data_IF_746851173263
#
_entry.id   IF_746851173263
#
_cell.length_a   1.000
_cell.length_b   1.000
_cell.length_c   1.000
_cell.angle_alpha   90.00
_cell.angle_beta   90.00
_cell.angle_gamma   90.00
#
_symmetry.space_group_name_H-M   'P 1'
#
loop_
_entity.id
_entity.type
_entity.pdbx_description
1 polymer ?
#
# COMPACT_ATOMS: atom_id res chain seq x y z
N UNK A 1 -49.08 2.00 -11.47
CA UNK A 1 -48.05 2.94 -10.74
C UNK A 1 -47.10 2.69 -11.62
N UNK A 2 -45.72 3.41 -12.42
CA UNK A 2 -44.43 2.88 -12.32
C UNK A 2 -43.32 2.56 -11.34
N UNK A 3 -42.98 1.68 -11.44
CA UNK A 3 -41.61 1.60 -9.93
C UNK A 3 -40.59 2.53 -10.21
N UNK A 4 -39.95 2.80 -8.88
CA UNK A 4 -39.07 4.04 -9.21
C UNK A 4 -38.20 3.30 -8.75
N UNK A 5 -37.01 3.06 -9.23
CA UNK A 5 -35.80 1.81 -9.39
C UNK A 5 -35.10 2.95 -9.00
N UNK A 6 -33.96 2.43 -7.56
CA UNK A 6 -32.68 2.86 -7.66
C UNK A 6 -31.62 2.72 -8.98
N UNK A 7 -31.42 3.83 -9.10
CA UNK A 7 -29.82 3.98 -9.87
C UNK A 7 -28.73 4.25 -9.02
N UNK A 8 -27.68 3.67 -9.98
CA UNK A 8 -26.21 3.63 -9.16
C UNK A 8 -25.97 5.18 -9.78
N UNK A 9 -25.48 5.83 -8.68
CA UNK A 9 -24.75 7.38 -9.13
C UNK A 9 -24.18 7.15 -9.70
N UNK A 10 -23.49 7.98 -10.69
CA UNK A 10 -22.24 8.49 -11.86
C UNK A 10 -21.24 8.69 -11.22
N UNK A 11 -19.70 8.08 -11.18
CA UNK A 11 -18.75 8.52 -10.27
C UNK A 11 -17.73 8.28 -11.35
N UNK A 12 -16.56 9.57 -11.59
CA UNK A 12 -15.98 9.21 -12.11
C UNK A 12 -14.41 8.84 -11.76
N UNK A 13 -14.01 7.92 -11.50
CA UNK A 13 -12.60 7.36 -10.58
C UNK A 13 -11.40 8.02 -11.25
N UNK A 14 -10.93 8.20 -12.10
CA UNK A 14 -9.85 8.66 -12.84
C UNK A 14 -9.77 9.85 -12.47
N UNK A 15 -10.16 10.81 -11.14
CA UNK A 15 -10.28 11.94 -10.63
C UNK A 15 -9.62 11.31 -9.10
N UNK A 16 -9.68 10.41 -8.76
CA UNK A 16 -9.12 9.85 -7.25
C UNK A 16 -7.91 9.01 -7.46
N UNK A 17 -7.08 9.40 -6.80
CA UNK A 17 -5.67 9.42 -6.44
C UNK A 17 -5.43 7.66 -6.24
N UNK A 18 -4.36 7.03 -6.21
CA UNK A 18 -4.56 5.42 -6.09
C UNK A 18 -4.85 5.30 -4.66
N UNK A 19 -4.67 6.11 -3.42
CA UNK A 19 -4.70 5.59 -2.20
C UNK A 19 -6.71 6.30 -1.95
N UNK A 20 -6.82 7.14 -2.81
CA UNK A 20 -7.86 7.08 -2.78
C UNK A 20 -8.74 6.51 -3.54
N UNK A 21 -9.26 6.06 -4.44
CA UNK A 21 -9.29 4.87 -5.23
C UNK A 21 -9.28 3.60 -4.73
N UNK A 22 -8.06 3.19 -4.18
CA UNK A 22 -8.17 1.70 -3.44
C UNK A 22 -8.91 1.99 -1.98
N UNK A 23 -9.28 3.14 -1.43
CA UNK A 23 -9.87 2.90 -0.70
C UNK A 23 -11.54 3.07 -0.84
N UNK A 24 -11.70 3.50 -1.48
CA UNK A 24 -12.65 3.57 -2.49
C UNK A 24 -13.97 2.26 -2.90
N UNK A 25 -12.58 1.30 -3.50
CA UNK A 25 -13.03 -0.03 -3.59
C UNK A 25 -13.08 -0.95 -2.54
N UNK A 26 -12.02 -0.99 -1.64
CA UNK A 26 -12.31 -1.26 -0.58
C UNK A 26 -13.88 -1.71 -0.04
N UNK A 27 -14.15 -0.11 0.66
CA UNK A 27 -15.57 0.44 1.27
C UNK A 27 -16.63 0.10 0.47
N UNK A 28 -15.90 -0.43 -0.96
CA UNK A 28 -17.35 -0.85 -1.93
C UNK A 28 -17.49 -2.41 -1.96
N UNK A 29 -15.92 -2.96 -1.28
CA UNK A 29 -16.58 -4.46 -1.04
C UNK A 29 -16.72 -4.93 -0.07
N UNK A 30 -16.66 -3.76 0.96
CA UNK A 30 -17.34 -3.81 2.47
C UNK A 30 -18.84 -3.79 2.36
N UNK A 31 -19.25 -3.40 1.64
CA UNK A 31 -20.80 -3.23 1.25
C UNK A 31 -21.51 -4.18 0.74
N UNK A 32 -20.29 -5.33 0.01
CA UNK A 32 -21.25 -6.35 -0.94
C UNK A 32 -22.08 -7.68 0.35
N UNK A 33 -23.10 -7.77 -0.04
CA UNK A 33 -24.09 -8.80 1.08
C UNK A 33 -23.48 -10.20 0.67
N UNK A 34 -21.76 -10.43 1.56
CA UNK A 34 -21.38 -11.81 0.96
C UNK A 34 -21.63 -12.23 2.10
N UNK A 35 -21.34 -13.91 1.23
CA UNK A 35 -21.93 -15.43 1.93
C UNK A 35 -21.13 -16.07 1.41
N UNK A 36 -21.30 -17.67 2.34
CA UNK A 36 -19.84 -18.78 1.65
C UNK A 36 -20.43 -19.50 0.84
N UNK A 37 -20.03 -19.69 -0.28
CA UNK A 37 -20.30 -20.77 -1.33
C UNK A 37 -20.28 -21.91 -0.96
N UNK A 38 -20.86 -23.00 -1.97
CA UNK A 38 -20.76 -24.23 -1.61
C UNK A 38 -19.17 -25.02 -1.42
N UNK A 39 -18.32 -24.02 -1.69
CA UNK A 39 -16.51 -25.13 -1.99
C UNK A 39 -16.11 -23.51 -0.77
N UNK A 40 -16.69 -23.20 0.04
CA UNK A 40 -16.04 -21.99 0.84
C UNK A 40 -15.58 -20.71 0.40
N UNK A 41 -16.23 -20.18 -0.87
CA UNK A 41 -15.76 -18.79 -1.30
C UNK A 41 -16.94 -17.88 -1.04
N UNK A 42 -16.17 -16.13 -1.09
CA UNK A 42 -17.16 -15.19 -0.70
C UNK A 42 -17.87 -14.85 -2.01
N UNK A 43 -19.11 -14.93 -1.85
CA UNK A 43 -19.88 -14.57 -2.89
C UNK A 43 -21.07 -13.61 -2.66
N UNK A 44 -21.79 -12.63 -3.41
CA UNK A 44 -23.43 -12.26 -3.24
C UNK A 44 -24.14 -12.55 -4.02
N UNK A 45 -24.83 -13.27 -4.25
CA UNK A 45 -25.98 -14.07 -5.28
C UNK A 45 -27.05 -13.04 -5.51
N UNK A 46 -27.45 -12.11 -4.69
CA UNK A 46 -28.31 -11.27 -4.78
C UNK A 46 -28.13 -10.42 -5.75
N UNK A 47 -26.64 -9.83 -5.54
CA UNK A 47 -25.85 -9.07 -6.55
C UNK A 47 -25.70 -9.66 -8.19
N UNK A 48 -26.20 -10.94 -8.43
CA UNK A 48 -25.05 -11.63 -8.96
C UNK A 48 -23.89 -11.63 -9.36
N UNK A 49 -23.09 -11.37 -8.11
CA UNK A 49 -21.73 -11.63 -7.96
C UNK A 49 -21.39 -12.74 -8.00
N UNK A 50 -20.24 -13.36 -8.23
CA UNK A 50 -19.53 -14.97 -8.08
C UNK A 50 -18.43 -14.76 -7.08
N UNK A 51 -17.95 -15.52 -6.88
CA UNK A 51 -16.90 -15.65 -5.03
C UNK A 51 -15.16 -15.71 -6.48
N UNK A 52 -15.74 -15.51 -7.68
CA UNK A 52 -14.25 -15.26 -8.67
C UNK A 52 -13.96 -13.47 -8.71
N UNK A 53 -15.05 -13.02 -8.62
CA UNK A 53 -15.24 -11.31 -9.03
C UNK A 53 -14.56 -10.75 -7.65
N UNK A 54 -15.58 -11.63 -6.57
CA UNK A 54 -14.86 -11.12 -5.14
C UNK A 54 -13.27 -11.65 -4.89
N UNK A 55 -13.18 -12.52 -5.07
CA UNK A 55 -11.65 -12.74 -5.51
C UNK A 55 -10.32 -12.28 -6.47
N UNK A 56 -10.88 -11.48 -7.48
CA UNK A 56 -10.41 -10.76 -8.39
C UNK A 56 -10.43 -9.20 -8.10
N UNK A 57 -11.64 -8.85 -7.12
CA UNK A 57 -11.33 -7.36 -6.54
C UNK A 57 -10.41 -6.98 -5.70
N UNK A 58 -10.33 -8.47 -4.40
CA UNK A 58 -9.32 -8.69 -3.06
C UNK A 58 -7.86 -8.48 -3.82
N UNK A 59 -7.63 -9.44 -5.10
CA UNK A 59 -6.05 -9.59 -5.56
C UNK A 59 -5.44 -8.10 -6.13
N UNK A 60 -6.85 -7.27 -6.71
CA UNK A 60 -6.06 -6.17 -7.06
C UNK A 60 -6.30 -4.84 -6.11
N UNK A 61 -6.96 -5.31 -5.31
CA UNK A 61 -6.70 -4.26 -4.14
C UNK A 61 -5.59 -4.52 -3.05
N UNK A 62 -5.08 -5.69 -3.12
CA UNK A 62 -3.78 -6.34 -2.96
C UNK A 62 -2.47 -5.68 -3.58
N UNK A 63 -2.43 -5.93 -4.84
CA UNK A 63 -1.67 -5.63 -5.70
C UNK A 63 -1.77 -3.66 -6.12
N UNK A 64 -2.57 -3.34 -5.93
CA UNK A 64 -2.35 -1.96 -6.03
C UNK A 64 -2.02 -1.31 -4.67
N UNK A 65 -2.13 -1.80 -3.84
CA UNK A 65 -1.99 -1.60 -2.35
C UNK A 65 -0.22 -1.42 -2.15
N UNK A 66 0.26 -2.98 -2.76
CA UNK A 66 1.51 -3.03 -2.70
C UNK A 66 2.50 -2.10 -3.57
N UNK A 67 2.01 -2.15 -4.70
CA UNK A 67 2.41 -1.44 -6.13
C UNK A 67 2.31 0.73 -5.35
N UNK A 68 1.29 1.10 -4.94
CA UNK A 68 1.15 2.25 -4.16
C UNK A 68 2.26 2.62 -3.25
N UNK A 69 2.33 1.31 -2.26
CA UNK A 69 3.58 1.24 -1.27
C UNK A 69 5.05 1.40 -1.85
N UNK A 70 5.17 0.54 -2.94
CA UNK A 70 6.50 0.86 -3.37
C UNK A 70 6.87 1.88 -4.11
N UNK A 71 5.66 2.78 -5.13
CA UNK A 71 5.92 4.20 -5.62
C UNK A 71 6.18 4.81 -4.78
N UNK A 72 5.57 4.90 -3.53
CA UNK A 72 5.86 6.08 -2.26
C UNK A 72 7.07 5.96 -1.72
N UNK A 73 7.88 4.84 -1.50
CA UNK A 73 9.22 4.09 -1.06
C UNK A 73 10.03 4.61 -1.73
N UNK A 74 9.80 4.73 -3.11
CA UNK A 74 11.25 5.34 -4.41
C UNK A 74 10.69 6.51 -4.39
N UNK A 75 9.44 7.37 -4.07
CA UNK A 75 9.43 8.43 -4.28
C UNK A 75 9.82 9.60 -2.61
N UNK A 76 10.24 8.92 -1.84
CA UNK A 76 10.58 9.10 -0.49
C UNK A 76 12.10 8.78 -0.21
N UNK A 77 12.63 8.53 -0.77
CA UNK A 77 13.69 7.96 -0.89
C UNK A 77 15.17 8.67 -0.37
N UNK A 78 14.92 8.46 1.35
CA UNK A 78 16.09 8.77 2.14
C UNK A 78 17.16 7.91 1.84
N UNK A 79 18.25 8.20 2.70
CA UNK A 79 19.68 6.93 2.04
C UNK A 79 19.35 6.11 3.26
N UNK A 80 19.62 4.30 2.51
CA UNK A 80 19.30 3.19 3.71
C UNK A 80 19.70 3.52 4.66
N UNK A 81 21.18 4.39 5.52
CA UNK A 81 21.30 4.16 6.67
C UNK A 81 20.02 5.11 7.21
N UNK A 82 19.99 6.57 6.79
CA UNK A 82 19.02 7.04 7.43
C UNK A 82 17.07 6.06 7.72
N UNK A 83 17.03 5.20 6.89
CA UNK A 83 16.01 4.61 6.80
C UNK A 83 16.08 3.67 8.33
N UNK A 84 17.26 2.77 8.42
CA UNK A 84 18.17 2.61 9.50
C UNK A 84 17.83 2.63 10.99
N UNK A 85 18.41 4.12 11.09
CA UNK A 85 18.13 4.84 12.35
C UNK A 85 16.82 5.11 12.10
N UNK A 86 15.84 5.47 11.53
CA UNK A 86 14.38 5.18 12.12
C UNK A 86 14.00 4.18 12.05
N UNK A 87 14.04 2.68 11.95
CA UNK A 87 13.58 1.91 12.49
C UNK A 87 13.84 1.31 13.76
N UNK A 88 15.45 1.32 14.04
CA UNK A 88 16.31 1.31 15.45
C UNK A 88 15.42 2.63 16.36
N UNK A 89 14.93 3.67 15.72
CA UNK A 89 14.50 4.54 16.90
C UNK A 89 12.61 4.33 17.34
N UNK A 90 12.34 3.81 15.95
CA UNK A 90 10.63 3.56 16.48
C UNK A 90 10.83 2.25 16.85
N UNK A 91 12.08 1.31 16.98
CA UNK A 91 11.29 0.49 18.31
C UNK A 91 11.99 0.65 19.11
N UNK A 92 12.80 1.33 19.83
CA UNK A 92 12.53 2.18 21.05
C UNK A 92 11.82 2.76 21.45
N UNK A 93 11.35 3.47 20.73
CA UNK A 93 10.19 4.42 20.98
C UNK A 93 8.82 3.49 21.45
N UNK A 94 8.57 2.30 20.53
CA UNK A 94 7.61 1.44 20.76
C UNK A 94 7.93 0.92 21.75
N UNK A 95 8.80 0.69 22.24
CA UNK A 95 9.16 -0.54 23.69
C UNK A 95 9.45 0.63 24.63
N UNK A 96 9.77 1.76 24.61
CA UNK A 96 9.85 3.05 26.32
C UNK A 96 8.16 3.21 26.21
N UNK A 97 7.82 3.49 25.40
CA UNK A 97 6.42 3.86 25.49
C UNK A 97 5.55 2.74 26.27
N UNK A 98 5.27 1.59 26.17
CA UNK A 98 4.73 0.18 26.43
C UNK A 98 5.40 0.80 28.16
N UNK A 99 6.44 0.18 28.21
CA UNK A 99 7.00 0.07 29.19
C UNK A 99 7.13 1.76 30.03
N UNK A 100 6.76 2.43 30.04
CA UNK A 100 6.10 3.24 30.40
C UNK A 100 4.72 3.62 31.03
N UNK A 101 3.44 3.22 30.21
CA UNK A 101 2.66 3.22 30.28
C UNK A 101 2.06 2.13 31.73
N UNK A 102 3.42 1.15 31.58
CA UNK A 102 2.98 0.09 32.99
C UNK A 102 2.66 0.78 34.46
N UNK A 103 2.81 1.72 34.28
CA UNK A 103 2.72 3.03 35.50
C UNK A 103 1.62 4.04 35.60
N UNK A 104 0.17 3.46 34.52
CA UNK A 104 -0.57 4.58 33.88
C UNK A 104 -1.63 3.54 34.36
N UNK A 105 -3.32 4.46 33.95
CA UNK A 105 -4.16 3.94 34.24
C UNK A 105 -4.60 2.82 33.17
N UNK A 106 -4.00 2.94 32.13
CA UNK A 106 -3.67 1.55 31.22
C UNK A 106 -2.83 0.11 31.66
N UNK A 107 -2.52 0.82 32.75
CA UNK A 107 -1.07 -0.32 33.14
C UNK A 107 -1.65 -1.98 32.75
N UNK A 108 -2.54 -2.68 33.26
CA UNK A 108 -3.03 -4.18 32.07
C UNK A 108 -2.51 -4.43 30.98
N UNK A 109 -3.14 -3.16 30.59
CA UNK A 109 -3.03 -3.83 28.60
C UNK A 109 -1.55 -3.23 28.13
N UNK A 110 -1.00 -2.41 29.22
CA UNK A 110 0.72 -1.96 28.70
C UNK A 110 1.60 -3.17 29.66
N UNK A 111 1.34 -3.93 30.54
CA UNK A 111 1.65 -5.56 30.71
C UNK A 111 1.85 -6.19 29.94
N UNK A 112 0.81 -6.73 29.64
CA UNK A 112 0.04 -7.70 28.38
C UNK A 112 1.11 -6.93 27.27
N UNK A 113 1.16 -5.65 26.56
CA UNK A 113 2.06 -5.49 25.73
C UNK A 113 3.56 -5.67 25.78
N UNK A 114 3.83 -5.39 27.35
CA UNK A 114 5.05 -5.70 27.36
C UNK A 114 6.07 -6.96 27.62
N UNK A 115 5.19 -8.15 27.55
CA UNK A 115 5.56 -9.03 27.61
C UNK A 115 6.18 -9.61 26.51
N UNK A 116 5.00 -9.01 25.10
CA UNK A 116 5.55 -9.25 24.25
C UNK A 116 6.46 -8.39 23.43
N UNK A 117 6.86 -7.43 23.82
CA UNK A 117 7.87 -6.42 22.81
C UNK A 117 9.32 -6.73 23.28
N UNK A 118 9.30 -7.32 25.15
CA UNK A 118 10.55 -7.66 26.10
C UNK A 118 11.70 -8.27 25.34
N UNK A 119 11.48 -9.56 24.63
CA UNK A 119 12.02 -9.94 23.52
C UNK A 119 13.30 -9.36 22.41
N UNK A 120 12.66 -8.13 21.95
CA UNK A 120 12.96 -7.69 20.73
C UNK A 120 13.62 -6.62 21.32
N UNK A 121 14.12 -6.62 22.74
CA UNK A 121 14.92 -5.51 23.24
C UNK A 121 16.02 -5.33 22.56
N UNK A 122 16.89 -4.37 22.25
CA UNK A 122 18.12 -3.81 21.43
C UNK A 122 18.59 -4.66 19.72
N UNK A 123 17.25 -4.90 18.94
CA UNK A 123 17.34 -5.36 17.32
C UNK A 123 17.80 -4.46 16.66
N UNK A 124 17.85 -3.48 16.75
CA UNK A 124 18.82 -2.23 16.37
C UNK A 124 20.33 -2.70 16.39
N UNK A 125 20.81 -3.51 17.25
CA UNK A 125 22.42 -4.21 17.40
C UNK A 125 22.92 -5.24 16.20
N UNK A 126 21.49 -5.85 15.70
CA UNK A 126 21.57 -6.79 14.96
C UNK A 126 22.22 -6.55 13.83
N UNK A 127 22.88 -6.94 12.67
CA UNK A 127 22.75 -7.37 11.57
C UNK A 127 21.52 -6.93 10.63
N UNK A 128 21.64 -6.27 9.36
CA UNK A 128 20.38 -5.43 9.15
C UNK A 128 19.25 -6.72 8.56
N UNK A 129 19.94 -7.38 7.96
CA UNK A 129 18.56 -8.71 7.41
C UNK A 129 18.45 -9.69 9.01
N UNK A 130 18.99 -9.56 10.00
CA UNK A 130 18.34 -10.29 11.11
C UNK A 130 17.12 -8.84 11.93
N UNK A 131 17.69 -7.65 12.45
CA UNK A 131 17.02 -7.03 12.25
C UNK A 131 15.30 -6.90 11.90
N UNK A 132 15.65 -7.14 10.52
CA UNK A 132 14.72 -7.05 9.62
C UNK A 132 13.55 -8.37 9.49
N UNK A 133 13.94 -9.41 10.18
CA UNK A 133 13.69 -10.46 10.58
C UNK A 133 12.69 -10.37 12.10
N UNK A 134 13.50 -10.01 12.66
CA UNK A 134 13.12 -9.51 14.13
C UNK A 134 11.60 -8.38 14.14
N UNK A 135 12.01 -7.64 13.27
CA UNK A 135 11.15 -6.42 13.32
C UNK A 135 9.60 -6.74 12.42
N UNK A 136 9.97 -7.59 11.51
CA UNK A 136 8.48 -8.45 11.00
C UNK A 136 7.91 -9.60 12.36
N UNK A 137 9.00 -10.10 12.80
CA UNK A 137 8.31 -10.79 13.97
C UNK A 137 7.91 -10.23 14.81
N UNK A 138 8.27 -8.65 14.93
CA UNK A 138 7.46 -7.76 16.76
C UNK A 138 6.06 -7.35 15.65
N UNK A 139 6.09 -6.98 14.68
CA UNK A 139 5.02 -6.32 13.82
C UNK A 139 4.16 -7.60 13.97
N UNK A 140 4.19 -8.79 13.74
CA UNK A 140 3.32 -9.90 13.39
C UNK A 140 3.06 -10.14 14.84
N UNK A 141 3.36 -10.15 16.14
CA UNK A 141 3.43 -10.33 17.41
C UNK A 141 2.60 -9.78 18.20
N UNK A 142 2.48 -8.49 17.59
CA UNK A 142 1.39 -7.13 18.46
C UNK A 142 0.56 -7.13 17.69
N UNK A 143 0.36 -7.71 16.45
CA UNK A 143 -0.88 -7.87 15.26
C UNK A 143 -1.39 -8.99 15.87
N UNK A 144 -1.36 -9.57 16.44
CA UNK A 144 -2.06 -10.93 17.31
C UNK A 144 -3.06 -10.39 18.04
N UNK A 145 -4.36 -11.50 17.38
CA UNK A 145 -5.61 -11.04 17.67
C UNK A 145 -5.54 -10.81 19.53
N UNK A 146 -5.13 -11.62 20.03
CA UNK A 146 -4.83 -11.20 21.76
C UNK A 146 -4.33 -10.08 22.34
N UNK A 147 -3.42 -9.46 21.31
CA UNK A 147 -2.48 -8.42 21.46
C UNK A 147 -3.63 -6.75 21.04
N UNK A 148 -4.65 -6.94 20.13
CA UNK A 148 -5.20 -5.50 19.22
C UNK A 148 -5.79 -4.79 19.85
N UNK A 149 -6.69 -5.46 21.14
CA UNK A 149 -7.11 -4.63 21.77
C UNK A 149 -6.62 -3.49 22.88
N UNK A 150 -5.33 -4.34 23.29
CA UNK A 150 -4.44 -3.53 24.27
C UNK A 150 -3.16 -2.86 23.29
N UNK A 151 -3.19 -3.17 22.25
CA UNK A 151 -2.57 -1.84 21.30
C UNK A 151 -3.17 -0.38 21.17
N UNK A 152 -4.59 -0.81 20.50
CA UNK A 152 -5.71 0.51 20.92
C UNK A 152 -5.82 1.03 22.32
N UNK A 153 -6.34 0.36 22.82
CA UNK A 153 -6.09 0.92 24.53
C UNK A 153 -4.63 1.69 24.54
N UNK A 154 -3.56 1.64 24.73
CA UNK A 154 -2.57 2.40 24.36
C UNK A 154 -2.65 3.53 23.28
N UNK A 155 -3.49 3.17 22.54
CA UNK A 155 -3.27 4.10 21.09
C UNK A 155 -1.98 4.23 20.54
N UNK A 156 -1.25 3.02 20.43
CA UNK A 156 0.28 2.89 19.86
C UNK A 156 -0.17 2.81 17.92
N UNK A 157 -1.08 2.36 17.86
CA UNK A 157 -1.65 2.02 16.16
C UNK A 157 -0.75 3.08 15.20
N UNK A 158 -0.73 4.01 14.83
CA UNK A 158 0.24 4.72 14.54
C UNK A 158 1.96 4.73 14.63
N UNK A 159 2.08 4.33 16.37
CA UNK A 159 3.68 4.04 15.69
C UNK A 159 3.84 2.98 15.21
N UNK A 160 3.25 1.65 15.25
CA UNK A 160 3.39 0.39 14.50
C UNK A 160 3.33 0.06 13.65
N UNK A 161 2.11 1.69 12.63
CA UNK A 161 2.35 1.39 11.08
C UNK A 161 3.64 2.50 10.92
N UNK A 162 3.88 3.23 11.76
CA UNK A 162 4.97 4.15 11.45
C UNK A 162 6.40 3.14 11.17
N UNK A 163 6.50 1.75 11.96
CA UNK A 163 7.34 1.31 12.32
C UNK A 163 7.27 0.12 10.89
N UNK A 164 6.10 -0.26 10.51
CA UNK A 164 5.79 -0.84 9.82
C UNK A 164 6.38 -0.72 8.22
N UNK A 165 6.16 0.72 8.36
CA UNK A 165 6.71 1.98 6.84
C UNK A 165 8.12 1.50 6.98
N UNK A 166 8.38 1.86 8.02
CA UNK A 166 10.48 1.88 7.85
C UNK A 166 10.90 0.64 7.45
N UNK A 167 10.36 -0.72 8.49
CA UNK A 167 10.76 -1.84 7.50
C UNK A 167 11.10 -1.92 6.53
N UNK A 168 9.47 -1.60 5.95
CA UNK A 168 9.05 -1.97 4.42
C UNK A 168 10.00 -1.10 3.49
N UNK A 169 10.32 0.09 3.98
CA UNK A 169 11.08 0.54 2.77
C UNK A 169 12.67 0.38 3.03
N UNK A 170 12.93 -0.40 4.57
CA UNK A 170 14.46 -1.05 3.88
C UNK A 170 14.95 -2.07 3.28
N UNK A 171 13.58 -2.85 3.36
CA UNK A 171 13.68 -3.95 2.56
C UNK A 171 13.65 -3.88 1.14
N UNK A 172 12.87 -2.86 0.82
CA UNK A 172 12.61 -2.48 -0.99
C UNK A 172 14.70 -1.92 -0.88
N UNK A 173 14.87 -0.89 -0.58
CA UNK A 173 16.30 -0.57 -0.45
C UNK A 173 17.28 -2.19 -0.49
N UNK A 174 17.25 -2.62 0.31
CA UNK A 174 18.00 -3.86 0.10
C UNK A 174 17.86 -4.64 -1.09
N UNK A 175 16.97 -4.91 -1.68
CA UNK A 175 16.37 -5.97 -2.45
C UNK A 175 16.97 -5.31 -4.38
N UNK A 176 16.81 -4.14 -4.07
CA UNK A 176 17.35 -2.40 -5.01
C UNK A 176 19.08 -2.84 -5.07
N UNK A 177 19.86 -2.79 -4.36
CA UNK A 177 21.13 -2.81 -3.68
C UNK A 177 21.74 -4.56 -3.97
N UNK A 178 21.15 -5.29 -3.59
CA UNK A 178 21.61 -6.77 -3.40
C UNK A 178 21.26 -7.06 -4.93
N UNK A 179 20.34 -6.39 -5.99
CA UNK A 179 20.06 -6.72 -7.46
C UNK A 179 21.24 -6.01 -7.77
N UNK A 180 21.38 -4.58 -7.95
CA UNK A 180 22.32 -3.91 -8.65
C UNK A 180 23.95 -4.56 -8.28
N UNK A 181 23.98 -4.82 -7.10
CA UNK A 181 25.82 -5.34 -6.92
C UNK A 181 26.27 -6.81 -7.07
N UNK A 182 25.02 -7.58 -7.53
CA UNK A 182 25.02 -8.92 -8.59
C UNK A 182 25.44 -8.69 -9.78
N UNK A 183 24.58 -7.49 -10.93
CA UNK A 183 24.86 -7.46 -11.82
C UNK A 183 25.86 -6.93 -12.04
N UNK A 184 26.55 -5.97 -11.27
CA UNK A 184 27.82 -5.08 -10.99
C UNK A 184 29.15 -6.34 -10.86
N UNK A 185 28.81 -7.42 -10.05
CA UNK A 185 29.67 -8.66 -9.98
C UNK A 185 29.58 -9.14 -10.91
N UNK A 186 29.12 -9.74 -11.58
CA UNK A 186 28.64 -10.50 -12.81
C UNK A 186 29.15 -9.40 -13.92
N UNK A 187 29.22 -8.43 -14.31
CA UNK A 187 29.76 -7.34 -15.21
C UNK A 187 31.38 -7.61 -15.10
N UNK A 188 31.80 -7.37 -13.70
CA UNK A 188 32.91 -7.24 -13.33
C UNK A 188 34.35 -8.73 -13.69
N UNK A 189 33.17 -9.47 -12.87
CA UNK A 189 33.87 -11.23 -14.28
C UNK A 189 33.77 -11.09 -15.52
N UNK A 190 32.66 -10.79 -16.42
CA UNK A 190 32.63 -10.85 -17.40
C UNK A 190 33.62 -10.13 -18.29
N UNK A 191 34.36 -8.74 -17.73
CA UNK A 191 35.08 -7.81 -17.91
C UNK A 191 36.67 -8.88 -17.79
N UNK A 192 36.82 -9.13 -16.79
CA UNK A 192 37.40 -9.82 -16.39
C UNK A 192 37.87 -11.10 -17.36
N UNK A 193 37.14 -11.90 -17.78
CA UNK A 193 37.25 -12.81 -17.93
C UNK A 193 37.11 -12.43 -19.87
N UNK A 194 36.65 -11.43 -20.52
CA UNK A 194 37.53 -10.84 -21.92
C UNK A 194 38.30 -10.30 -21.99
N UNK A 195 39.41 -9.64 -20.99
CA UNK A 195 40.54 -9.31 -20.86
C UNK A 195 41.30 -10.90 -20.98
N UNK A 196 41.29 -11.89 -20.53
CA UNK A 196 42.04 -13.44 -20.45
C UNK A 196 41.94 -14.23 -21.98
N UNK A 197 40.63 -13.88 -22.81
CA UNK A 197 40.66 -14.53 -23.56
C UNK A 197 39.79 -13.49 -24.53
N UNK A 198 40.84 -13.13 -25.57
CA UNK A 198 40.39 -12.23 -26.96
C UNK A 198 39.44 -12.29 -27.26
N UNK A 199 38.08 -11.23 -26.92
CA UNK A 199 36.68 -10.85 -27.58
C UNK A 199 35.91 -12.21 -28.25
N UNK A 200 35.83 -13.17 -27.74
CA UNK A 200 35.12 -14.45 -28.40
C UNK A 200 33.78 -13.67 -28.37
N UNK A 201 32.84 -14.39 -29.86
CA UNK A 201 31.16 -13.98 -30.08
C UNK A 201 30.67 -14.52 -28.71
N UNK A 202 30.51 -15.77 -27.62
CA UNK A 202 29.90 -16.17 -27.06
C UNK A 202 30.19 -14.92 -25.75
N UNK A 203 31.01 -14.48 -25.14
CA UNK A 203 31.50 -12.85 -24.21
C UNK A 203 30.64 -11.93 -24.69
N UNK A 204 30.47 -11.57 -26.07
CA UNK A 204 29.60 -10.73 -26.77
C UNK A 204 28.48 -10.74 -26.09
N UNK A 205 27.52 -11.86 -26.74
CA UNK A 205 26.09 -12.49 -26.23
C UNK A 205 26.29 -12.34 -24.74
N UNK A 206 26.73 -12.86 -24.15
CA UNK A 206 26.99 -12.87 -22.76
C UNK A 206 26.36 -11.25 -22.32
N UNK A 207 27.68 -10.37 -22.46
CA UNK A 207 27.32 -8.86 -22.23
C UNK A 207 25.97 -8.50 -22.81
N UNK A 208 25.81 -8.50 -24.25
CA UNK A 208 24.39 -8.08 -24.23
C UNK A 208 23.34 -8.81 -23.62
N UNK A 209 23.16 -9.75 -23.25
CA UNK A 209 22.20 -10.25 -22.07
C UNK A 209 22.21 -9.58 -21.08
N UNK A 210 23.60 -9.68 -20.05
CA UNK A 210 23.21 -8.83 -18.59
C UNK A 210 22.96 -7.21 -18.93
N UNK A 211 23.55 -6.92 -20.00
CA UNK A 211 22.71 -5.36 -20.56
C UNK A 211 21.14 -5.54 -20.78
N UNK A 212 20.53 -6.62 -21.47
CA UNK A 212 19.17 -6.40 -21.25
C UNK A 212 18.82 -6.50 -19.81
N UNK A 213 19.08 -7.82 -19.64
CA UNK A 213 18.42 -7.81 -17.66
C UNK A 213 18.58 -6.60 -16.75
N UNK A 214 19.98 -5.91 -16.92
CA UNK A 214 19.81 -4.66 -16.20
C UNK A 214 18.95 -3.55 -16.63
N UNK A 215 18.87 -3.86 -18.20
CA UNK A 215 17.86 -2.66 -18.59
C UNK A 215 16.32 -3.15 -18.06
N UNK A 216 15.65 -4.33 -18.33
CA UNK A 216 14.73 -4.70 -18.09
C UNK A 216 14.37 -4.64 -16.29
N UNK A 217 15.64 -4.88 -15.85
CA UNK A 217 15.18 -4.23 -14.09
C UNK A 217 15.12 -2.73 -14.11
N UNK A 218 16.08 -2.02 -14.98
CA UNK A 218 15.22 -0.60 -14.39
C UNK A 218 14.28 -0.35 -14.88
N UNK A 219 13.52 -0.49 -15.88
CA UNK A 219 12.07 -1.05 -16.83
C UNK A 219 11.38 -1.56 -15.64
N UNK A 220 11.68 -2.03 -14.67
CA UNK A 220 10.88 -2.77 -14.27
C UNK A 220 10.42 -2.30 -12.36
N UNK A 221 11.78 -1.65 -12.19
CA UNK A 221 12.17 -1.42 -10.49
C UNK A 221 12.42 0.12 -10.75
N UNK A 222 12.09 0.73 -11.88
CA UNK A 222 11.82 2.06 -11.55
C UNK A 222 11.13 3.03 -11.11
N UNK A 223 10.90 4.03 -10.61
CA UNK A 223 9.70 4.90 -10.06
C UNK A 223 8.48 5.09 -11.41
N UNK A 224 9.15 4.91 -12.48
CA UNK A 224 8.22 5.38 -13.77
C UNK A 224 7.54 3.79 -13.92
N UNK A 225 8.44 2.62 -13.97
CA UNK A 225 7.57 1.14 -14.14
C UNK A 225 6.58 1.23 -13.47
N UNK A 226 6.51 1.28 -12.09
CA UNK A 226 5.81 1.32 -10.86
C UNK A 226 4.33 1.71 -11.02
N UNK A 227 4.90 3.03 -11.88
CA UNK A 227 3.32 4.06 -12.07
C UNK A 227 2.88 3.31 -13.68
N UNK A 228 3.40 2.86 -14.23
CA UNK A 228 2.79 2.92 -15.54
C UNK A 228 1.79 1.11 -15.21
N UNK A 229 2.48 0.56 -14.22
CA UNK A 229 1.83 -0.90 -13.68
C UNK A 229 0.67 -0.18 -13.36
N UNK A 230 0.84 0.73 -12.00
CA UNK A 230 -0.37 0.95 -11.13
C UNK A 230 -1.20 1.47 -12.23
N UNK A 231 -1.33 2.36 -13.28
CA UNK A 231 -1.68 3.19 -14.16
C UNK A 231 -2.93 2.20 -15.37
N UNK A 232 -1.84 0.77 -15.46
CA UNK A 232 -2.61 -0.18 -15.84
C UNK A 232 -3.45 -1.10 -14.74
N UNK A 233 -3.56 -0.88 -14.11
CA UNK A 233 -4.14 -1.83 -13.03
C UNK A 233 -5.32 -0.90 -12.42
N UNK A 234 -5.23 0.16 -12.58
CA UNK A 234 -6.30 1.56 -12.56
C UNK A 234 -7.86 1.22 -13.17
N UNK A 235 -6.84 0.94 -14.80
CA UNK A 235 -7.73 0.76 -15.65
C UNK A 235 -8.19 -0.78 -15.17
N UNK A 236 -8.21 -1.93 -14.85
CA UNK A 236 -8.66 -3.16 -14.67
C UNK A 236 -9.39 -2.99 -13.84
N UNK A 237 -9.58 -2.21 -12.38
CA UNK A 237 -10.14 -2.50 -11.15
C UNK A 237 -11.25 -0.99 -11.77
N UNK A 238 -10.78 -0.16 -12.52
CA UNK A 238 -12.40 0.76 -13.24
C UNK A 238 -13.21 0.19 -13.78
N UNK A 239 -12.63 -0.99 -14.52
CA UNK A 239 -13.64 -1.76 -15.47
C UNK A 239 -14.22 -2.76 -14.66
N UNK A 240 -13.39 -3.47 -13.68
CA UNK A 240 -14.31 -4.06 -12.60
C UNK A 240 -15.60 -3.95 -11.63
N UNK A 241 -14.56 -2.32 -11.42
CA UNK A 241 -16.19 -1.57 -10.61
C UNK A 241 -17.50 -1.70 -11.62
N UNK A 242 -17.19 -0.97 -12.47
CA UNK A 242 -17.94 -0.88 -13.19
C UNK A 242 -18.84 -2.10 -13.72
N UNK A 243 -18.29 -3.22 -13.96
CA UNK A 243 -19.17 -4.69 -13.99
C UNK A 243 -19.88 -4.92 -12.98
N UNK A 244 -19.33 -4.90 -11.96
CA UNK A 244 -19.66 -4.93 -10.18
C UNK A 244 -21.28 -4.36 -9.90
N UNK A 245 -20.78 -2.95 -10.39
CA UNK A 245 -22.13 -1.95 -10.20
C UNK A 245 -23.50 -2.48 -11.12
N UNK A 246 -22.46 -2.29 -12.48
CA UNK A 246 -23.68 -2.92 -13.47
C UNK A 246 -24.81 -4.27 -12.93
N UNK A 247 -24.31 -4.94 -12.95
CA UNK A 247 -24.08 -6.40 -12.16
C UNK A 247 -25.68 -6.45 -11.07
N UNK A 248 -25.18 -5.41 -10.32
CA UNK A 248 -25.83 -5.05 -9.16
C UNK A 248 -26.79 -4.49 -9.12
N UNK A 249 -26.46 -3.03 -10.23
CA UNK A 249 -27.92 -2.42 -10.71
C UNK A 249 -29.00 -3.27 -11.38
N UNK A 250 -28.01 -4.59 -12.30
CA UNK A 250 -29.41 -5.23 -13.01
C UNK A 250 -29.87 -6.29 -12.74
N UNK A 251 -29.53 -6.90 -11.62
CA UNK A 251 -29.88 -7.94 -10.63
C UNK A 251 -31.57 -7.07 -9.93
N UNK A 252 -31.22 -5.40 -8.95
CA UNK A 252 -32.15 -4.74 -8.21
C UNK A 252 -32.98 -4.65 -9.34
N UNK A 253 -33.06 -4.32 -10.65
CA UNK A 253 -34.23 -4.30 -11.54
C UNK A 253 -34.53 -4.88 -12.26
N UNK A 254 -34.24 -6.61 -12.11
CA UNK A 254 -34.94 -7.67 -12.44
C UNK A 254 -35.60 -8.35 -11.03
N UNK A 255 -35.14 -8.15 -9.84
CA UNK A 255 -35.27 -9.33 -8.80
C UNK A 255 -35.04 -8.22 -7.62
N UNK A 256 -35.45 -7.55 -7.54
CA UNK A 256 -35.06 -6.53 -6.18
C UNK A 256 -35.70 -7.14 -5.31
N UNK A 257 -34.40 -7.01 -3.97
CA UNK A 257 -34.65 -7.80 -2.55
C UNK A 257 -33.71 -6.53 -1.99
N UNK A 258 -34.01 -7.11 -0.56
CA UNK A 258 -33.65 -6.10 0.30
C UNK A 258 -32.33 -5.73 0.94
N UNK A 259 -31.69 -6.79 0.27
CA UNK A 259 -30.02 -7.00 -0.25
C UNK A 259 -29.60 -6.17 -0.81
N UNK A 260 -30.21 -6.03 -1.92
CA UNK A 260 -29.76 -5.06 -3.63
C UNK A 260 -30.47 -3.41 -3.38
N UNK A 261 -31.28 -3.14 -2.40
CA UNK A 261 -31.68 -2.16 -1.98
C UNK A 261 -30.92 -1.15 -1.28
N UNK A 262 -30.41 -2.41 -0.20
CA UNK A 262 -29.33 -1.67 1.01
C UNK A 262 -27.91 -1.31 -0.09
N UNK A 263 -27.63 -2.41 -0.94
CA UNK A 263 -25.91 -2.37 -1.06
C UNK A 263 -26.69 -0.99 -2.21
N UNK A 264 -27.01 -1.00 -3.33
CA UNK A 264 -27.43 0.23 -4.14
C UNK A 264 -27.22 1.59 -3.47
N UNK A 265 -28.07 1.52 -1.91
CA UNK A 265 -28.14 2.71 -1.51
C UNK A 265 -26.80 3.21 -0.74
N UNK A 266 -26.26 2.07 -0.07
CA UNK A 266 -25.15 1.83 0.38
C UNK A 266 -23.58 2.88 -0.56
N UNK A 267 -24.09 1.82 -1.66
CA UNK A 267 -23.07 2.80 -2.88
C UNK A 267 -23.20 4.21 -3.37
N UNK A 268 -24.78 4.62 -3.41
CA UNK A 268 -24.67 5.63 -3.51
C UNK A 268 -24.56 6.78 -2.81
N UNK A 269 -24.55 6.18 -1.34
CA UNK A 269 -24.28 7.46 -0.04
C UNK A 269 -22.58 7.17 -0.36
N UNK A 270 -21.88 6.31 -0.44
CA UNK A 270 -20.27 5.96 -1.02
C UNK A 270 -19.83 7.35 -1.78
N UNK A 271 -20.33 6.80 -2.97
CA UNK A 271 -20.32 8.17 -4.47
C UNK A 271 -20.29 9.65 -3.69
N UNK A 272 -21.48 9.48 -3.21
CA UNK A 272 -21.29 11.21 -2.55
C UNK A 272 -20.40 11.24 -1.73
N UNK A 273 -19.92 10.57 -0.84
CA UNK A 273 -18.96 10.99 0.37
C UNK A 273 -17.39 10.87 -0.49
N UNK A 274 -17.34 10.31 -1.37
CA UNK A 274 -16.08 10.36 -2.13
C UNK A 274 -15.87 11.83 -2.72
N UNK A 275 -17.56 12.24 -3.49
CA UNK A 275 -17.27 13.47 -4.63
C UNK A 275 -16.89 14.41 -3.59
N UNK A 276 -17.81 14.78 -2.25
CA UNK A 276 -17.97 15.46 -1.71
C UNK A 276 -16.14 15.52 -0.55
N UNK A 277 -15.48 14.45 -0.76
CA UNK A 277 -13.79 14.89 -0.29
C UNK A 277 -13.12 15.03 -1.63
N UNK A 278 -13.37 14.79 -2.68
CA UNK A 278 -12.88 15.16 -3.73
C UNK A 278 -13.17 16.79 -3.95
N UNK A 279 -14.32 17.22 -3.81
CA UNK A 279 -14.53 19.03 -4.06
C UNK A 279 -13.98 19.54 -3.13
N UNK A 280 -14.01 18.89 -1.65
CA UNK A 280 -12.96 19.71 -0.58
C UNK A 280 -11.61 20.01 -0.76
N UNK A 281 -11.12 18.43 -1.33
CA UNK A 281 -9.60 18.65 -1.66
C UNK A 281 -9.32 19.96 -2.74
N UNK A 282 -9.94 20.11 -4.11
CA UNK A 282 -10.02 20.71 -4.77
C UNK A 282 -10.19 22.26 -4.13
N UNK A 283 -11.10 22.39 -3.91
CA UNK A 283 -11.04 23.83 -3.16
C UNK A 283 -10.04 24.15 -2.26
N UNK A 284 -9.79 23.39 -0.88
CA UNK A 284 -8.43 23.55 -0.44
C UNK A 284 -7.03 23.81 -1.48
N UNK A 285 -6.68 23.01 -2.57
CA UNK A 285 -5.61 23.14 -3.72
C UNK A 285 -5.57 24.37 -3.90
N UNK A 286 -6.65 25.18 -4.70
CA UNK A 286 -7.04 26.31 -5.15
C UNK A 286 -6.93 27.86 -3.83
N UNK A 287 -7.62 27.22 -2.91
CA UNK A 287 -7.33 28.53 -1.38
C UNK A 287 -5.84 28.58 -1.43
N UNK A 288 -4.59 27.63 -1.36
CA UNK A 288 -3.11 27.93 -1.10
C UNK A 288 -2.60 28.54 -2.37
N UNK A 289 -3.29 28.26 -3.82
CA UNK A 289 -2.48 28.87 -4.44
C UNK A 289 -2.76 30.27 -4.48
N UNK A 290 -3.35 31.40 -4.11
CA UNK A 290 -3.62 32.56 -3.70
C UNK A 290 -2.94 33.37 -2.36
N UNK A 291 -2.67 32.36 -1.50
CA UNK A 291 -1.63 32.78 -0.62
C UNK A 291 0.00 32.92 -1.03
N UNK A 292 0.13 32.38 -1.70
CA UNK A 292 1.67 33.08 -2.22
C UNK A 292 2.45 34.39 -1.93
N UNK A 293 3.48 34.52 -0.99
CA UNK A 293 3.42 35.68 -0.85
C UNK A 293 4.54 36.66 -2.00
N UNK A 294 3.72 38.24 -2.03
CA UNK A 294 4.41 38.93 -3.03
C UNK A 294 5.38 39.09 -2.84
N UNK A 295 6.72 38.72 -3.70
CA UNK A 295 8.12 38.51 -3.88
C UNK A 295 8.45 40.29 -2.83
N UNK A 296 9.20 40.33 -2.03
CA UNK A 296 9.60 41.42 -0.94
C UNK A 296 10.72 42.31 -1.87
N UNK A 297 10.68 42.90 -2.41
CA UNK A 297 12.28 43.78 -2.56
C UNK A 297 13.25 43.39 -2.03
N UNK A 298 14.47 43.41 -2.93
CA UNK A 298 15.59 43.16 -2.05
C UNK A 298 15.74 44.80 -2.17
N UNK A 299 16.70 44.95 -1.25
CA UNK A 299 17.24 46.24 -0.89
C UNK A 299 18.43 46.78 -1.82
N UNK A 300 18.19 47.64 -2.65
CA UNK A 300 19.63 48.47 -3.64
C UNK A 300 20.32 49.16 -2.04
N UNK A 301 21.51 48.44 -2.20
CA UNK A 301 22.59 49.17 -1.43
C UNK A 301 23.55 50.56 -1.95
N UNK A 302 23.14 51.27 -1.42
CA UNK A 302 24.10 52.39 -2.03
C UNK A 302 24.33 52.94 -0.33
#
# INVERSE_FOLDING_TARGET
>A
MRKKYLKVESIYLYHLTNAELINFLRRFMDLLPLEDDEEGGKHAPALAITSEMVAEGNDYLQTAADLNRQSKLKAETKPKKEIDRLRDRMVVFIIDRISFLRSSAVAAAAELLYIVVKPYKGIGSLSYNRETEEITGLLTDLNKPENVDAVRTLGIEKDIDDLKSYNDQFIALVADLDTLQTYNDQFEALVKEADVKSSSLDMSEKMRDLRVQMGDWYQTSSTLALNEKMSDLRVQMIDWYDEMADRAFASNLLNESEESLYFISGLNALIQSVETSYKQRIAQSKGNQDETPESGELPTEN
#
